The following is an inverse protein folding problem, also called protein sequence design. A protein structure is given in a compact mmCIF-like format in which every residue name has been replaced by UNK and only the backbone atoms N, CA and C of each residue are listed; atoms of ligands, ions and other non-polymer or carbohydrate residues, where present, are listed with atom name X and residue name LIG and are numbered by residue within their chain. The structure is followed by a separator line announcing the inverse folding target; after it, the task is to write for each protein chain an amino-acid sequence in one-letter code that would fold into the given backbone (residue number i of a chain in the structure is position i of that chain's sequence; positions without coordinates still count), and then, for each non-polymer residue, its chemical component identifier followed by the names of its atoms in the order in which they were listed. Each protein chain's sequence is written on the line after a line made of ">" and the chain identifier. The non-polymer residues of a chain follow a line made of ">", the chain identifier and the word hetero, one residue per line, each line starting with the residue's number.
data_IF_100550630509
#
_entry.id   IF_100550630509
#
_cell.length_a   1.000
_cell.length_b   1.000
_cell.length_c   1.000
_cell.angle_alpha   90.00
_cell.angle_beta   90.00
_cell.angle_gamma   90.00
#
_symmetry.space_group_name_H-M   'P 1'
#
loop_
_entity.id
_entity.type
_entity.pdbx_description
1 polymer ?
#
# COMPACT_ATOMS: atom_id res chain seq x y z
N UNK A 1 -4.74 4.85 4.75
CA UNK A 1 -4.32 4.80 3.11
C UNK A 1 -2.89 6.25 3.10
N UNK A 2 -3.48 7.41 2.73
CA UNK A 2 -3.01 8.44 2.42
C UNK A 2 -1.55 9.01 2.83
N UNK A 3 -1.70 9.00 4.61
CA UNK A 3 -0.35 8.93 5.59
C UNK A 3 0.18 8.21 5.24
N UNK A 4 0.11 6.79 5.29
CA UNK A 4 1.00 5.57 4.80
C UNK A 4 1.43 5.50 3.46
N UNK A 5 1.12 6.11 2.60
CA UNK A 5 1.52 6.07 1.09
C UNK A 5 2.77 7.76 1.25
N UNK A 6 2.92 8.26 2.50
CA UNK A 6 3.71 9.27 2.44
C UNK A 6 4.79 8.64 3.44
N UNK A 7 4.52 7.75 4.42
CA UNK A 7 5.35 7.43 5.16
C UNK A 7 5.89 5.50 4.56
N UNK A 8 6.81 5.60 4.11
CA UNK A 8 7.37 4.35 3.61
C UNK A 8 8.06 4.74 1.81
N UNK A 9 9.05 3.85 1.33
CA UNK A 9 9.82 4.10 0.21
C UNK A 9 9.20 3.52 -0.96
N UNK A 10 7.90 3.37 -0.95
CA UNK A 10 6.97 2.42 -1.87
C UNK A 10 6.95 3.11 -3.53
N UNK A 11 6.80 4.53 -2.92
CA UNK A 11 5.97 5.85 -4.12
C UNK A 11 7.66 5.93 -5.03
N UNK A 12 8.80 5.88 -3.72
CA UNK A 12 9.81 5.82 -4.53
C UNK A 12 10.77 4.33 -5.31
N UNK A 13 10.04 3.17 -4.73
CA UNK A 13 10.32 2.11 -5.67
C UNK A 13 9.52 1.79 -6.49
N UNK A 14 8.59 2.75 -7.07
CA UNK A 14 7.55 2.76 -8.20
C UNK A 14 8.14 3.62 -9.07
N UNK A 15 9.46 4.09 -8.87
CA UNK A 15 10.12 5.01 -9.96
C UNK A 15 11.24 4.50 -10.36
N UNK A 16 11.95 3.92 -9.50
CA UNK A 16 12.69 2.85 -9.89
C UNK A 16 12.56 1.75 -10.95
N UNK A 17 11.15 1.33 -10.93
CA UNK A 17 10.73 0.98 -12.19
C UNK A 17 10.98 0.90 -13.26
N UNK A 18 10.95 1.99 -13.44
CA UNK A 18 11.69 2.73 -15.22
C UNK A 18 12.64 2.88 -15.14
N UNK A 19 13.89 2.76 -14.44
CA UNK A 19 15.32 2.61 -14.54
C UNK A 19 15.69 1.06 -14.83
N UNK A 20 15.30 0.19 -14.31
CA UNK A 20 15.11 -1.20 -13.87
C UNK A 20 14.89 -1.87 -15.03
N UNK A 21 13.54 -1.17 -15.93
CA UNK A 21 12.76 -2.15 -16.98
C UNK A 21 13.65 -0.82 -18.22
N UNK A 22 14.50 0.22 -17.97
CA UNK A 22 15.01 0.92 -18.76
C UNK A 22 13.71 1.33 -19.94
N UNK A 23 13.25 1.87 -19.08
CA UNK A 23 11.86 2.09 -19.64
C UNK A 23 11.18 3.81 -19.33
N UNK A 24 11.43 4.75 -19.47
CA UNK A 24 11.30 5.93 -18.89
C UNK A 24 9.75 6.07 -19.16
N UNK A 25 9.19 6.83 -18.58
CA UNK A 25 7.54 7.57 -18.47
C UNK A 25 7.80 8.91 -18.74
N UNK A 26 6.89 9.46 -20.01
CA UNK A 26 7.35 10.43 -20.37
C UNK A 26 6.92 11.31 -19.65
N UNK A 27 7.34 12.26 -18.96
CA UNK A 27 7.11 13.42 -18.48
C UNK A 27 5.66 14.51 -18.46
N UNK A 28 4.80 14.31 -19.61
CA UNK A 28 4.22 14.89 -20.74
C UNK A 28 2.48 14.17 -19.71
N UNK A 29 2.89 12.56 -20.09
CA UNK A 29 2.28 11.30 -19.48
C UNK A 29 2.11 11.02 -18.01
N UNK A 30 3.50 11.25 -17.42
CA UNK A 30 3.87 10.93 -15.99
C UNK A 30 2.46 11.53 -14.85
N UNK A 31 2.52 12.76 -15.08
CA UNK A 31 1.26 13.60 -14.33
C UNK A 31 0.20 12.94 -14.37
N UNK A 32 -0.25 11.78 -15.35
CA UNK A 32 -1.83 12.01 -15.92
C UNK A 32 -2.65 10.90 -14.89
N UNK A 33 -3.88 10.79 -14.45
CA UNK A 33 -4.96 10.00 -14.04
C UNK A 33 -4.23 8.67 -14.05
N UNK A 34 -4.41 8.24 -14.78
CA UNK A 34 -4.22 7.22 -14.78
C UNK A 34 -2.87 6.30 -14.51
N UNK A 35 -1.46 7.17 -14.63
CA UNK A 35 -0.65 6.73 -14.26
C UNK A 35 -0.35 6.87 -12.94
N UNK A 36 -0.73 7.91 -12.20
CA UNK A 36 -0.93 8.22 -10.80
C UNK A 36 -1.67 6.98 -10.20
N UNK A 37 -2.84 6.33 -10.74
CA UNK A 37 -3.62 5.74 -9.94
C UNK A 37 -3.26 4.32 -9.93
N UNK A 38 -1.96 4.18 -10.76
CA UNK A 38 -1.39 2.80 -11.17
C UNK A 38 -0.02 3.01 -9.90
N UNK A 39 0.48 3.68 -9.92
CA UNK A 39 1.42 3.97 -8.81
C UNK A 39 1.03 4.16 -7.40
N UNK A 40 0.23 4.92 -7.07
CA UNK A 40 -0.82 4.78 -5.87
C UNK A 40 -1.34 3.04 -5.54
N UNK A 41 -1.99 2.42 -6.50
CA UNK A 41 -2.29 1.24 -6.09
C UNK A 41 -1.45 0.09 -6.02
N UNK A 42 0.09 0.53 -6.57
CA UNK A 42 1.16 -0.46 -6.37
C UNK A 42 1.58 -0.05 -5.21
N UNK A 43 1.85 1.01 -4.60
CA UNK A 43 2.21 1.65 -3.35
C UNK A 43 1.30 0.81 -2.46
N UNK A 44 -0.16 1.32 -2.32
CA UNK A 44 -0.86 0.66 -1.44
C UNK A 44 -0.46 -0.80 -1.23
N UNK A 45 -0.85 -1.82 -2.43
CA UNK A 45 -0.60 -3.26 -2.45
C UNK A 45 0.56 -3.70 -1.46
N UNK A 46 1.46 -2.42 -1.62
CA UNK A 46 2.85 -2.95 -1.09
C UNK A 46 3.01 -3.21 0.47
N UNK A 47 2.82 -1.49 0.99
CA UNK A 47 2.63 -1.38 2.23
C UNK A 47 1.39 -2.14 3.06
N UNK A 48 0.15 -2.27 2.25
CA UNK A 48 -1.25 -2.91 3.03
C UNK A 48 -0.50 -4.43 2.96
N UNK A 49 0.34 -5.16 2.46
CA UNK A 49 0.65 -6.66 2.54
C UNK A 49 1.63 -6.48 3.72
N UNK A 50 2.42 -5.69 3.50
CA UNK A 50 3.68 -5.61 4.77
C UNK A 50 3.17 -5.32 6.29
N UNK A 51 2.01 -4.51 6.52
CA UNK A 51 1.61 -4.24 7.16
C UNK A 51 0.46 -5.76 7.90
N UNK A 52 -0.05 -6.63 7.12
CA UNK A 52 -0.55 -7.70 7.44
C UNK A 52 0.88 -9.06 7.99
N UNK A 53 1.78 -8.70 7.14
CA UNK A 53 3.35 -9.82 7.36
C UNK A 53 3.53 -9.35 8.56
N UNK A 54 4.14 -8.05 8.94
CA UNK A 54 4.83 -7.37 10.36
C UNK A 54 4.21 -7.32 11.48
N UNK A 55 2.94 -7.56 11.14
CA UNK A 55 1.74 -7.01 12.34
C UNK A 55 2.62 -7.43 13.89
N UNK A 56 2.69 -9.04 13.54
CA UNK A 56 3.12 -9.55 15.07
C UNK A 56 4.16 -9.00 15.64
N UNK A 57 5.44 -8.77 14.78
CA UNK A 57 6.61 -8.33 14.82
C UNK A 57 6.40 -6.58 15.49
N UNK A 58 6.05 -6.08 14.75
CA UNK A 58 5.85 -4.84 14.83
C UNK A 58 5.04 -4.24 15.96
N UNK A 59 3.97 -4.74 15.81
CA UNK A 59 2.46 -4.15 17.16
C UNK A 59 3.04 -4.60 18.03
N UNK A 60 3.03 -6.09 18.43
CA UNK A 60 2.83 -7.19 19.38
C UNK A 60 4.50 -7.03 20.19
N UNK A 61 5.35 -7.27 19.72
CA UNK A 61 7.06 -7.43 19.99
C UNK A 61 7.62 -5.94 20.34
N UNK A 62 7.68 -5.30 19.24
CA UNK A 62 8.06 -3.98 18.66
C UNK A 62 7.57 -2.62 19.65
N UNK A 63 6.21 -2.97 19.63
CA UNK A 63 4.80 -1.68 20.40
C UNK A 63 4.99 -0.42 19.33
N UNK A 64 5.51 -1.02 17.69
CA UNK A 64 5.01 0.44 16.76
C UNK A 64 3.33 0.23 16.44
N UNK A 65 3.45 1.42 16.52
CA UNK A 65 1.95 1.90 16.42
C UNK A 65 1.53 1.95 14.85
N UNK A 66 2.37 2.46 13.78
CA UNK A 66 1.99 2.87 12.75
C UNK A 66 1.77 1.44 11.86
N UNK A 67 0.97 0.83 12.13
CA UNK A 67 0.49 -0.42 11.28
C UNK A 67 -1.73 -0.68 10.82
N UNK A 68 -1.84 -1.05 9.71
CA UNK A 68 -2.93 -0.83 9.09
C UNK A 68 -3.69 -1.58 10.04
N UNK A 69 -3.34 -2.76 10.28
CA UNK A 69 -4.49 -3.98 11.00
C UNK A 69 -4.40 -3.19 12.21
N UNK A 70 -3.98 -2.67 12.93
CA UNK A 70 -3.90 -2.20 14.74
C UNK A 70 -4.81 -0.87 14.35
N UNK A 71 -4.37 0.01 13.17
CA UNK A 71 -5.64 0.83 12.78
C UNK A 71 -6.82 1.20 12.60
N UNK A 72 -6.84 -0.15 11.70
CA UNK A 72 -8.27 -0.79 12.00
C UNK A 72 -9.32 -1.44 13.18
N UNK A 73 -8.26 -2.17 13.81
CA UNK A 73 -8.71 -2.99 14.81
C UNK A 73 -9.34 -1.92 16.16
N UNK A 74 -8.68 -0.84 16.34
CA UNK A 74 -8.53 0.23 17.06
C UNK A 74 -9.89 1.16 16.33
N UNK A 75 -10.65 1.35 15.53
CA UNK A 75 -10.94 2.35 14.71
C UNK A 75 -12.34 1.87 14.93
N UNK A 76 -12.39 0.55 14.05
CA UNK A 76 -13.77 -0.13 14.28
C UNK A 76 -14.35 -0.92 15.39
N UNK A 77 -13.35 -0.83 16.11
CA UNK A 77 -13.29 -2.04 17.92
C UNK A 77 -13.47 -3.33 17.52
N UNK A 78 -13.15 -3.87 16.49
CA UNK A 78 -13.28 -5.32 16.01
C UNK A 78 -12.00 -6.00 16.85
N UNK A 79 -11.90 -7.51 16.62
CA UNK A 79 -11.09 -8.01 16.44
C UNK A 79 -9.86 -7.91 15.92
N UNK A 80 -8.46 -8.22 16.06
CA UNK A 80 -7.35 -8.13 15.32
C UNK A 80 -7.50 -9.36 14.12
N UNK A 81 -8.34 -10.12 13.79
CA UNK A 81 -8.55 -11.04 12.81
C UNK A 81 -9.36 -10.42 11.71
N UNK A 82 -10.50 -9.69 12.54
CA UNK A 82 -11.87 -9.07 11.52
C UNK A 82 -10.94 -7.77 11.19
N UNK A 83 -9.95 -6.99 11.33
CA UNK A 83 -9.27 -6.34 10.90
C UNK A 83 -8.32 -6.61 9.97
N UNK A 84 -7.74 -7.65 9.64
CA UNK A 84 -6.51 -8.45 9.44
C UNK A 84 -7.14 -8.51 8.19
N UNK A 85 -8.50 -9.23 8.19
CA UNK A 85 -9.68 -9.42 6.94
C UNK A 85 -9.24 -8.39 6.40
N UNK A 86 -9.93 -7.38 7.14
CA UNK A 86 -10.75 -5.94 6.51
C UNK A 86 -9.22 -5.48 5.43
N UNK A 87 -8.24 -5.71 6.34
CA UNK A 87 -7.22 -5.01 5.54
C UNK A 87 -6.65 -5.93 4.04
N UNK A 88 -6.65 -7.20 4.07
CA UNK A 88 -6.39 -7.84 3.21
C UNK A 88 -7.52 -7.78 1.86
N UNK A 89 -9.01 -7.22 2.38
CA UNK A 89 -9.84 -6.60 1.10
C UNK A 89 -9.63 -5.74 0.79
N UNK A 90 -9.45 -4.69 0.95
CA UNK A 90 -8.24 -3.34 0.58
C UNK A 90 -7.16 -3.66 -0.45
N UNK A 91 -6.61 -4.68 0.47
CA UNK A 91 -5.08 -4.87 -0.57
C UNK A 91 -5.86 -5.90 -2.04
N UNK A 92 -6.93 -6.80 -1.61
CA UNK A 92 -7.36 -7.06 -2.90
C UNK A 92 -7.57 -6.31 -3.74
N UNK A 93 -8.65 -5.53 -3.31
CA UNK A 93 -9.32 -4.16 -3.75
C UNK A 93 -8.39 -3.34 -5.13
N UNK A 94 -6.54 -3.14 -4.14
CA UNK A 94 -5.99 -1.87 -5.09
C UNK A 94 -5.48 -2.90 -6.00
N UNK A 95 -5.08 -4.30 -5.51
CA UNK A 95 -4.63 -5.02 -6.61
C UNK A 95 -5.57 -4.92 -8.05
N UNK A 96 -7.02 -5.50 -8.05
CA UNK A 96 -7.99 -5.22 -9.09
C UNK A 96 -7.78 -4.13 -9.63
N UNK A 97 -7.60 -3.33 -8.93
CA UNK A 97 -7.45 -1.54 -9.47
C UNK A 97 -6.44 -1.34 -10.45
N UNK A 98 -5.24 -1.88 -9.93
CA UNK A 98 -4.01 -1.93 -10.62
C UNK A 98 -4.03 -2.79 -11.99
N UNK A 99 -4.57 -4.15 -11.75
CA UNK A 99 -4.90 -4.68 -13.05
C UNK A 99 -5.69 -4.49 -14.10
N UNK A 100 -6.69 -3.67 -13.50
CA UNK A 100 -7.62 -3.16 -14.46
C UNK A 100 -7.96 -1.78 -15.35
N UNK A 101 -6.99 -1.08 -14.35
CA UNK A 101 -6.68 0.83 -15.02
C UNK A 101 -5.84 0.92 -16.09
N UNK A 102 -6.58 0.92 -17.13
CA UNK A 102 -6.79 1.25 -18.62
C UNK A 102 -6.30 2.91 -18.78
#
# INVERSE_FOLDING_TARGET
>A
IEMRRKVGGAPWSAGLVEYAADAEVPAEVAGSRPLRVLRDAFSDGVHLRNDLFSYQREVEDEGENSNGVLVLEKFLGCSTQEAAEAVNDLLTSRLQQFENTA
#
